data_IF_627572399782
#
_entry.id   IF_627572399782
#
_cell.length_a   1.000
_cell.length_b   1.000
_cell.length_c   1.000
_cell.angle_alpha   90.00
_cell.angle_beta   90.00
_cell.angle_gamma   90.00
#
_symmetry.space_group_name_H-M   'P 1'
#
loop_
_entity.id
_entity.type
_entity.pdbx_description
1 polymer ?
#
# COMPACT_ATOMS: atom_id res chain seq x y z
N UNK A 1 29.02 -18.78 -1.95
CA UNK A 1 27.83 -18.33 -1.63
C UNK A 1 28.11 -16.89 -0.45
N UNK A 2 27.57 -15.54 -1.48
CA UNK A 2 27.90 -14.54 -1.04
C UNK A 2 26.91 -14.63 0.65
N UNK A 3 28.06 -13.90 1.62
CA UNK A 3 27.74 -14.43 2.57
C UNK A 3 26.11 -13.45 3.21
N UNK A 4 25.23 -13.68 3.84
CA UNK A 4 24.46 -12.56 4.09
C UNK A 4 25.03 -10.89 4.73
N UNK A 5 24.10 -10.36 4.22
CA UNK A 5 24.55 -9.11 4.49
C UNK A 5 24.44 -8.35 5.91
N UNK A 6 25.30 -7.91 6.44
CA UNK A 6 25.63 -6.90 8.00
C UNK A 6 24.03 -6.12 7.64
N UNK A 7 23.63 -5.97 9.10
CA UNK A 7 22.79 -4.90 8.68
C UNK A 7 22.73 -3.49 8.66
N UNK A 8 24.11 -2.94 8.87
CA UNK A 8 24.45 -1.73 7.81
C UNK A 8 24.56 -1.68 6.48
N UNK A 9 24.87 -2.42 5.60
CA UNK A 9 24.95 -2.88 4.56
C UNK A 9 23.94 -3.48 3.91
N UNK A 10 22.78 -3.75 4.51
CA UNK A 10 21.19 -4.33 4.05
C UNK A 10 20.74 -2.56 3.74
N UNK A 11 21.03 -1.80 5.19
CA UNK A 11 20.66 -0.01 5.26
C UNK A 11 21.09 0.26 3.96
N UNK A 12 22.14 0.78 3.93
CA UNK A 12 23.02 1.11 2.97
C UNK A 12 22.56 1.10 1.49
N UNK A 13 22.41 -0.78 0.85
CA UNK A 13 21.61 -0.83 -0.17
C UNK A 13 20.22 -0.61 -0.30
N UNK A 14 19.39 -0.36 0.47
CA UNK A 14 18.71 -0.09 0.11
C UNK A 14 17.49 1.47 1.01
N UNK A 15 18.25 1.84 1.08
CA UNK A 15 17.71 3.28 2.09
C UNK A 15 17.37 3.87 0.81
N UNK A 16 18.12 4.79 -0.07
CA UNK A 16 17.62 5.58 -1.15
C UNK A 16 16.81 4.83 -1.93
N UNK A 17 16.74 3.91 -2.54
CA UNK A 17 15.49 3.41 -2.63
C UNK A 17 14.04 3.39 -2.00
N UNK A 18 14.30 3.12 -0.77
CA UNK A 18 13.00 3.18 0.02
C UNK A 18 12.70 4.54 0.25
N UNK A 19 13.59 5.59 0.27
CA UNK A 19 13.22 7.02 0.33
C UNK A 19 12.36 7.14 -0.37
N UNK A 20 13.08 6.97 -1.92
CA UNK A 20 12.49 7.36 -2.82
C UNK A 20 10.98 6.58 -3.03
N UNK A 21 10.69 5.44 -3.09
CA UNK A 21 9.14 5.06 -2.77
C UNK A 21 8.49 5.46 -1.56
N UNK A 22 9.19 5.82 -0.98
CA UNK A 22 8.17 7.08 0.56
C UNK A 22 7.95 8.14 -0.11
N UNK A 23 9.02 8.94 -0.79
CA UNK A 23 8.19 10.31 -1.76
C UNK A 23 7.26 10.19 -2.54
N UNK A 24 7.51 9.20 -3.35
CA UNK A 24 6.26 8.68 -4.30
C UNK A 24 4.87 8.36 -3.99
N UNK A 25 5.17 7.56 -2.76
CA UNK A 25 3.37 7.24 -2.18
C UNK A 25 3.12 8.36 -1.63
N UNK A 26 4.24 9.10 -0.44
CA UNK A 26 3.27 10.14 -0.21
C UNK A 26 2.38 11.63 -1.62
N UNK A 27 3.48 11.80 -2.38
CA UNK A 27 2.72 12.43 -3.62
C UNK A 27 1.54 11.69 -3.79
N UNK A 28 1.48 10.89 -3.99
CA UNK A 28 0.66 10.02 -4.50
C UNK A 28 -0.63 10.45 -3.50
N UNK A 29 -0.32 10.52 -1.98
CA UNK A 29 -1.53 10.82 -1.28
C UNK A 29 -1.72 12.24 -1.34
N UNK A 30 -1.15 13.08 -1.59
CA UNK A 30 -1.44 14.21 -1.58
C UNK A 30 -2.32 15.07 -2.91
N UNK A 31 -1.71 14.11 -4.14
CA UNK A 31 -2.93 14.01 -5.10
C UNK A 31 -3.84 13.72 -5.08
N UNK A 32 -4.27 12.66 -3.90
CA UNK A 32 -5.86 11.78 -3.87
C UNK A 32 -6.44 13.26 -2.83
N UNK A 33 -5.55 13.58 -1.93
CA UNK A 33 -5.95 14.77 -1.43
C UNK A 33 -6.42 15.61 -1.64
N UNK A 34 -5.79 15.93 -2.46
CA UNK A 34 -5.86 17.25 -3.58
C UNK A 34 -7.02 17.23 -4.47
N UNK A 35 -7.53 16.20 -4.63
CA UNK A 35 -8.48 15.72 -5.80
C UNK A 35 -9.90 15.64 -4.98
N UNK A 36 -9.72 15.48 -3.56
CA UNK A 36 -11.04 15.57 -2.71
C UNK A 36 -11.17 17.47 -2.54
N UNK A 37 -11.84 17.74 -4.32
CA UNK A 37 -12.61 19.13 -4.60
C UNK A 37 -13.92 18.94 -4.25
N UNK A 38 -14.99 19.62 -3.61
CA UNK A 38 -16.37 19.33 -3.47
C UNK A 38 -17.14 18.50 -4.64
N UNK A 39 -18.00 17.47 -4.81
CA UNK A 39 -18.67 17.09 -5.26
C UNK A 39 -19.62 17.92 -6.13
N UNK A 40 -19.40 18.34 -7.34
CA UNK A 40 -20.11 18.97 -8.31
C UNK A 40 -21.38 19.00 -8.08
N UNK A 41 -22.10 17.90 -7.94
CA UNK A 41 -23.54 16.88 -7.94
C UNK A 41 -23.90 16.60 -6.82
N UNK A 42 -23.00 16.12 -5.45
CA UNK A 42 -23.55 15.33 -4.47
C UNK A 42 -23.37 13.88 -4.98
N UNK A 43 -23.21 13.24 -6.32
CA UNK A 43 -23.22 11.64 -6.54
C UNK A 43 -22.25 11.33 -6.57
N UNK A 44 -21.51 11.56 -5.50
CA UNK A 44 -19.97 10.34 -5.20
C UNK A 44 -19.89 10.71 -3.90
N UNK A 45 -20.11 9.58 -3.02
CA UNK A 45 -19.33 9.60 -2.02
C UNK A 45 -18.18 10.38 -1.42
N UNK A 46 -17.98 10.43 -0.59
CA UNK A 46 -16.51 11.43 -0.24
C UNK A 46 -15.31 10.79 -0.37
N UNK A 47 -14.16 11.24 -1.16
CA UNK A 47 -13.14 9.74 -1.29
C UNK A 47 -12.51 9.16 0.17
N UNK A 48 -12.83 10.34 1.17
CA UNK A 48 -12.62 9.54 2.65
C UNK A 48 -13.55 7.88 3.12
N UNK A 49 -14.36 7.58 2.28
CA UNK A 49 -15.03 6.47 2.36
C UNK A 49 -15.02 5.88 0.98
N UNK A 50 -13.56 5.93 0.45
CA UNK A 50 -13.31 5.05 -0.76
C UNK A 50 -12.62 3.42 0.14
N UNK A 51 -13.10 2.60 0.04
CA UNK A 51 -12.44 1.05 0.23
C UNK A 51 -11.09 1.08 -0.42
N UNK A 52 -10.64 1.26 -1.32
CA UNK A 52 -9.26 1.18 -2.01
C UNK A 52 -8.00 2.34 -1.07
N UNK A 53 -8.62 3.66 -0.66
CA UNK A 53 -7.82 4.41 0.38
C UNK A 53 -8.12 3.90 1.68
N UNK A 54 -8.90 3.17 2.07
CA UNK A 54 -8.85 2.32 3.29
C UNK A 54 -8.16 1.04 3.36
N UNK A 55 -7.93 -0.08 2.45
CA UNK A 55 -7.04 -0.41 2.63
C UNK A 55 -5.73 -0.07 2.38
N UNK A 56 -5.05 0.85 1.36
CA UNK A 56 -3.63 1.77 1.52
C UNK A 56 -3.53 2.23 2.99
N UNK A 57 -4.46 2.52 3.37
CA UNK A 57 -4.24 2.89 5.10
C UNK A 57 -4.01 1.74 6.02
N UNK A 58 -4.31 0.61 5.90
CA UNK A 58 -3.97 -0.46 6.41
C UNK A 58 -2.93 -0.91 6.17
N UNK A 59 -2.31 -1.11 5.05
CA UNK A 59 -1.08 -1.46 4.25
C UNK A 59 0.05 -0.54 5.08
N UNK A 60 -0.25 0.75 5.10
CA UNK A 60 0.90 1.73 5.81
C UNK A 60 0.77 1.41 7.35
N UNK A 61 0.21 0.93 8.03
CA UNK A 61 0.09 0.71 9.34
C UNK A 61 0.45 -0.80 9.37
N UNK A 62 0.41 -1.49 8.67
CA UNK A 62 0.83 -3.11 9.01
C UNK A 62 2.42 -2.63 8.60
N UNK A 63 3.07 -1.86 7.71
CA UNK A 63 4.33 -1.64 6.89
C UNK A 63 5.19 -1.54 8.49
N UNK A 64 4.62 -0.98 9.41
CA UNK A 64 5.44 0.08 10.28
C UNK A 64 5.11 -0.73 11.75
N UNK A 65 4.42 -1.88 11.97
CA UNK A 65 4.10 -2.60 12.60
C UNK A 65 4.72 -3.21 13.95
N UNK A 66 6.39 -3.35 13.18
CA UNK A 66 7.62 -4.33 13.75
C UNK A 66 7.30 -6.06 13.44
N UNK A 67 6.28 -6.05 12.77
CA UNK A 67 6.51 -7.63 12.06
C UNK A 67 7.09 -8.18 11.29
N UNK A 68 7.76 -9.24 10.53
CA UNK A 68 8.45 -9.75 9.75
C UNK A 68 7.15 -10.10 8.53
N UNK A 69 7.37 -11.04 7.63
CA UNK A 69 6.61 -11.05 6.66
C UNK A 69 5.78 -10.11 5.75
N UNK A 70 6.20 -8.60 6.10
CA UNK A 70 5.36 -7.77 5.31
C UNK A 70 4.91 -7.85 3.96
N UNK A 71 5.98 -8.74 2.80
CA UNK A 71 5.02 -8.29 1.86
C UNK A 71 4.22 -8.78 1.57
N UNK A 72 4.13 -10.37 2.07
CA UNK A 72 3.11 -11.44 2.27
C UNK A 72 1.75 -10.67 3.08
N UNK A 73 2.33 -10.31 4.11
CA UNK A 73 0.68 -9.47 4.73
C UNK A 73 -0.06 -8.52 4.04
N UNK A 74 0.70 -7.34 3.06
CA UNK A 74 0.77 -6.83 2.32
C UNK A 74 -0.53 -7.19 0.86
N UNK A 75 0.46 -7.91 0.41
CA UNK A 75 -0.55 -8.75 -0.56
C UNK A 75 -1.82 -9.28 0.05
N UNK A 76 -2.09 -10.11 1.21
CA UNK A 76 -3.36 -10.00 1.56
C UNK A 76 -4.24 -9.22 1.71
N UNK A 77 -3.70 -7.79 2.10
CA UNK A 77 -4.55 -6.67 1.89
C UNK A 77 -5.31 -6.34 0.75
N UNK A 78 -4.68 -6.62 -0.21
CA UNK A 78 -4.75 -6.00 -1.79
C UNK A 78 -5.80 -7.37 -2.76
N UNK A 79 -5.86 -8.65 -1.99
CA UNK A 79 -6.18 -9.92 -2.50
C UNK A 79 -7.77 -9.68 -2.09
N UNK A 80 -8.27 -10.18 -3.51
CA UNK A 80 -9.79 -10.60 -3.68
C UNK A 80 -9.99 -11.61 -2.77
N UNK A 81 -11.03 -12.09 -1.83
CA UNK A 81 -11.81 -13.08 -1.30
C UNK A 81 -11.52 -13.95 -2.22
N UNK A 82 -11.18 -15.18 -1.78
CA UNK A 82 -11.16 -16.56 -2.51
C UNK A 82 -12.36 -16.77 -2.80
N UNK A 83 -12.51 -16.50 -3.90
CA UNK A 83 -14.08 -17.52 -5.09
C UNK A 83 -14.19 -18.53 -5.37
N UNK A 84 -14.21 -19.94 -4.47
CA UNK A 84 -14.49 -20.94 -5.07
C UNK A 84 -15.24 -21.33 -6.31
N UNK A 85 -15.75 -20.40 -6.98
CA UNK A 85 -16.48 -21.00 -8.05
C UNK A 85 -15.56 -19.79 -9.14
N UNK A 86 -14.25 -19.78 -9.04
CA UNK A 86 -13.31 -18.46 -9.92
C UNK A 86 -13.55 -19.54 -11.07
N UNK A 87 -13.70 -20.58 -11.31
CA UNK A 87 -12.84 -21.46 -12.33
C UNK A 87 -14.78 -21.20 -13.27
N UNK A 88 -15.28 -21.23 -12.90
CA UNK A 88 -16.84 -21.38 -13.26
C UNK A 88 -17.93 -19.61 -13.22
N UNK A 89 -17.19 -18.74 -13.29
CA UNK A 89 -17.51 -17.49 -13.48
C UNK A 89 -17.19 -17.15 -15.00
N UNK A 90 -18.14 -16.59 -15.89
CA UNK A 90 -18.07 -16.27 -17.75
C UNK A 90 -17.14 -15.66 -17.65
#
# INVERSE_FOLDING_TARGET
MPGKLSAAEAIDRWHLELRHRILDLAAGLDRIDHARSDPIDGAAPPVTQDPRLSRIREALRLLTDGRGERTVRVQHIFSDPYDPGWRSSP
#
